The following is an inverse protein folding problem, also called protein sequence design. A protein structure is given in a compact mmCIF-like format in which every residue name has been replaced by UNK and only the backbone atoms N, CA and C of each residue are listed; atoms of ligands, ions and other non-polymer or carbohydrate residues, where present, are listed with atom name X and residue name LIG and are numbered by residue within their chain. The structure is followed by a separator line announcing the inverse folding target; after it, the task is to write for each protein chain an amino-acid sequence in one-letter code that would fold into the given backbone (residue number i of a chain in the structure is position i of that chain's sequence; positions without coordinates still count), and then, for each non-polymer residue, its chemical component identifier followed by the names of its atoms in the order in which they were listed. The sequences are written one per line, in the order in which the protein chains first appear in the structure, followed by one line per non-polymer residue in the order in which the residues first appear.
data_IF_081043727297
#
_entry.id   IF_081043727297
#
_cell.length_a   1.000
_cell.length_b   1.000
_cell.length_c   1.000
_cell.angle_alpha   90.00
_cell.angle_beta   90.00
_cell.angle_gamma   90.00
#
_symmetry.space_group_name_H-M   'P 1'
#
loop_
_entity.id
_entity.type
_entity.pdbx_description
1 polymer ?
#
# COMPACT_ATOMS: atom_id res chain seq x y z
N UNK A 1 -6.77 -0.27 12.11
CA UNK A 1 -8.82 -0.80 11.09
C UNK A 1 -9.44 1.16 10.71
N UNK A 2 -9.16 1.92 11.82
CA UNK A 2 -9.08 3.10 11.69
C UNK A 2 -8.90 4.12 11.01
N UNK A 3 -7.30 3.92 10.56
CA UNK A 3 -6.56 4.98 9.08
C UNK A 3 -7.10 4.30 7.84
N UNK A 4 -7.15 2.99 7.98
CA UNK A 4 -7.80 2.80 6.65
C UNK A 4 -9.23 2.54 6.32
N UNK A 5 -10.06 2.12 7.41
CA UNK A 5 -11.33 2.08 6.90
C UNK A 5 -12.71 3.11 7.68
N UNK A 6 -11.81 3.88 8.09
CA UNK A 6 -12.55 5.08 8.74
C UNK A 6 -13.33 5.03 10.01
N UNK A 7 -13.24 3.44 10.54
CA UNK A 7 -13.76 3.06 12.02
C UNK A 7 -13.00 2.18 12.04
N UNK A 8 -13.08 2.90 13.54
CA UNK A 8 -12.40 2.18 14.92
C UNK A 8 -13.81 0.61 15.54
N UNK A 9 -12.84 -0.21 15.29
CA UNK A 9 -12.84 -1.21 16.04
C UNK A 9 -11.99 -2.02 16.93
N UNK A 10 -12.54 -2.35 18.40
CA UNK A 10 -11.70 -2.63 19.68
C UNK A 10 -11.03 -4.01 19.25
N UNK A 11 -11.22 -4.43 18.46
CA UNK A 11 -10.61 -6.10 18.36
C UNK A 11 -9.79 -5.87 17.12
N UNK A 12 -9.54 -5.23 16.67
CA UNK A 12 -9.17 -4.63 14.97
C UNK A 12 -7.68 -3.98 15.36
N UNK A 13 -7.13 -4.23 16.47
CA UNK A 13 -5.82 -3.13 16.76
C UNK A 13 -4.98 -3.62 15.70
N UNK A 14 -4.24 -2.79 15.87
CA UNK A 14 -3.01 -2.75 15.33
C UNK A 14 -1.81 -3.76 16.05
N UNK A 15 -1.59 -4.84 15.53
CA UNK A 15 -0.70 -5.73 16.21
C UNK A 15 0.55 -6.07 15.31
N UNK A 16 1.80 -6.47 15.68
CA UNK A 16 3.08 -6.76 15.01
C UNK A 16 2.57 -8.34 14.21
N UNK A 17 3.57 -7.77 13.20
CA UNK A 17 3.31 -9.50 12.24
C UNK A 17 4.82 -9.64 11.36
N UNK A 18 6.00 -9.84 12.44
CA UNK A 18 6.95 -9.95 11.84
C UNK A 18 7.47 -10.85 10.74
N UNK A 19 6.50 -12.09 10.57
CA UNK A 19 6.76 -13.32 9.85
C UNK A 19 6.42 -12.63 8.61
N UNK A 20 5.21 -11.50 7.95
CA UNK A 20 5.10 -11.22 6.96
C UNK A 20 6.19 -10.75 6.13
N UNK A 21 6.96 -9.83 6.71
CA UNK A 21 8.51 -9.97 5.66
C UNK A 21 8.98 -11.20 5.80
N UNK A 22 9.37 -11.87 6.03
CA UNK A 22 9.74 -13.19 5.42
C UNK A 22 9.35 -13.99 5.03
N UNK A 23 7.91 -14.17 5.29
CA UNK A 23 7.35 -15.67 4.12
C UNK A 23 6.26 -14.72 3.46
N UNK A 24 5.84 -13.50 3.08
CA UNK A 24 5.35 -12.42 1.78
C UNK A 24 6.45 -13.00 1.02
N UNK A 25 5.32 -13.36 -0.72
CA UNK A 25 6.33 -12.66 -1.51
C UNK A 25 5.83 -11.39 -2.08
N UNK A 26 5.15 -10.99 -1.64
CA UNK A 26 4.96 -9.24 -1.84
C UNK A 26 5.55 -8.28 -1.29
N UNK A 27 6.44 -8.83 -0.59
CA UNK A 27 7.39 -7.61 0.10
C UNK A 27 8.79 -7.11 -0.75
N UNK A 28 8.90 -6.12 -0.61
CA UNK A 28 9.70 -5.94 -1.28
C UNK A 28 11.52 -5.97 -0.24
N UNK A 29 11.68 -7.22 -0.82
CA UNK A 29 13.15 -6.99 -0.17
C UNK A 29 14.64 -6.87 -0.58
N UNK A 30 15.52 -6.28 -0.43
CA UNK A 30 16.82 -5.84 -1.38
C UNK A 30 16.67 -6.25 -2.26
N UNK A 31 15.39 -5.13 -3.41
CA UNK A 31 15.62 -5.20 -4.59
C UNK A 31 15.20 -6.75 -5.29
N UNK A 32 14.26 -7.44 -4.61
CA UNK A 32 13.16 -8.25 -5.24
C UNK A 32 12.39 -7.38 -5.91
N UNK A 33 12.36 -7.85 -7.32
CA UNK A 33 11.26 -7.59 -7.98
C UNK A 33 9.79 -8.15 -7.74
N UNK A 34 9.27 -8.76 -6.83
CA UNK A 34 8.29 -9.63 -6.49
C UNK A 34 7.50 -8.26 -5.41
N UNK A 35 7.91 -7.31 -5.23
CA UNK A 35 7.30 -6.60 -4.66
C UNK A 35 7.19 -4.78 -5.19
N UNK A 36 7.68 -5.02 -6.30
CA UNK A 36 7.31 -3.54 -7.33
C UNK A 36 6.58 -3.64 -8.34
N UNK A 37 5.87 -2.54 -8.22
CA UNK A 37 5.09 -2.36 -9.50
C UNK A 37 5.52 -1.07 -10.12
N UNK A 38 5.02 -1.28 -11.79
CA UNK A 38 5.55 0.27 -12.61
C UNK A 38 4.82 0.00 -13.32
N UNK A 39 4.84 1.62 -13.49
CA UNK A 39 3.31 2.44 -13.91
C UNK A 39 4.52 3.12 -15.17
N UNK A 40 4.29 3.85 -16.49
CA UNK A 40 4.29 4.68 -17.41
C UNK A 40 3.86 5.76 -16.98
N UNK A 41 4.83 6.97 -17.53
CA UNK A 41 4.44 7.90 -17.12
C UNK A 41 3.23 8.39 -17.90
N UNK A 42 2.97 8.30 -19.02
CA UNK A 42 2.22 8.36 -19.95
C UNK A 42 0.47 7.92 -19.14
N UNK A 43 0.82 6.58 -18.63
CA UNK A 43 -0.39 5.88 -18.20
C UNK A 43 -0.83 6.76 -16.44
N UNK A 44 -0.06 7.29 -15.78
CA UNK A 44 -0.16 7.97 -14.99
C UNK A 44 -0.69 9.51 -15.23
N UNK A 45 -0.11 9.92 -15.94
CA UNK A 45 -0.77 11.43 -16.90
C UNK A 45 -2.33 10.93 -17.00
N UNK A 46 -2.51 10.50 -17.73
CA UNK A 46 -3.84 10.02 -18.12
C UNK A 46 -5.01 9.25 -17.05
N UNK A 47 -4.51 8.45 -16.24
CA UNK A 47 -5.51 8.36 -15.53
C UNK A 47 -5.51 9.72 -14.36
N UNK A 48 -4.75 10.40 -14.13
CA UNK A 48 -4.33 11.59 -13.19
C UNK A 48 -5.82 12.53 -14.11
N UNK A 49 -5.34 12.92 -15.32
CA UNK A 49 -6.56 13.82 -16.05
C UNK A 49 -7.71 13.30 -15.98
N UNK A 50 -8.06 11.83 -16.40
CA UNK A 50 -9.15 11.33 -16.41
C UNK A 50 -9.69 10.95 -14.91
N UNK A 51 -9.49 11.38 -13.96
CA UNK A 51 -10.36 10.64 -12.64
C UNK A 51 -10.54 11.98 -11.59
N UNK A 52 -9.26 12.84 -11.85
CA UNK A 52 -9.23 14.32 -11.33
C UNK A 52 -9.39 16.00 -11.76
N UNK A 53 -9.29 15.63 -13.26
CA UNK A 53 -8.94 16.31 -14.15
C UNK A 53 -7.85 17.38 -14.02
N UNK A 54 -6.65 17.12 -13.58
CA UNK A 54 -5.26 17.53 -13.09
C UNK A 54 -4.77 17.36 -14.71
N UNK A 55 -4.01 18.56 -14.77
CA UNK A 55 -2.87 17.90 -16.34
C UNK A 55 -1.41 18.03 -15.49
N UNK A 56 -1.00 17.11 -15.18
CA UNK A 56 0.40 16.76 -14.75
C UNK A 56 1.67 17.13 -15.52
N UNK A 57 1.29 17.36 -17.02
CA UNK A 57 2.19 17.73 -18.20
C UNK A 57 2.69 19.11 -17.43
N UNK A 58 1.83 20.29 -16.94
CA UNK A 58 2.67 21.16 -16.22
C UNK A 58 3.29 20.94 -15.37
N UNK A 59 4.27 20.25 -15.05
CA UNK A 59 4.86 19.91 -13.85
C UNK A 59 5.90 19.24 -14.36
N UNK A 60 7.45 19.89 -14.37
CA UNK A 60 8.36 19.54 -15.51
C UNK A 60 9.17 18.06 -15.01
N UNK A 61 9.50 18.18 -13.65
CA UNK A 61 9.69 16.89 -13.03
C UNK A 61 8.74 15.78 -12.18
N UNK A 62 8.73 14.76 -12.69
CA UNK A 62 7.95 13.53 -12.71
C UNK A 62 7.99 13.71 -11.05
N UNK A 63 8.84 13.42 -10.46
CA UNK A 63 9.10 13.19 -8.33
C UNK A 63 8.35 14.18 -8.33
N UNK A 64 8.04 15.34 -8.53
CA UNK A 64 6.82 16.30 -7.87
C UNK A 64 5.11 15.92 -8.17
N UNK A 65 5.31 15.03 -8.80
CA UNK A 65 3.74 14.44 -9.14
C UNK A 65 3.19 13.92 -7.76
N UNK A 66 3.45 13.66 -7.27
CA UNK A 66 3.21 12.51 -5.97
C UNK A 66 4.24 13.07 -4.52
N UNK A 67 3.48 13.52 -3.54
CA UNK A 67 3.78 13.34 -2.04
C UNK A 67 3.31 12.95 -1.25
N UNK A 68 3.79 11.82 -0.77
CA UNK A 68 3.73 11.11 0.48
C UNK A 68 3.49 12.51 1.56
N UNK A 69 2.61 12.66 2.59
CA UNK A 69 1.76 13.67 3.49
C UNK A 69 2.12 12.98 4.52
N UNK A 70 1.70 11.96 4.15
CA UNK A 70 1.20 11.34 5.79
C UNK A 70 1.58 9.61 5.89
N UNK A 71 2.09 9.20 6.75
CA UNK A 71 2.01 7.49 6.74
C UNK A 71 1.59 7.01 8.56
N UNK A 72 1.10 5.71 8.56
CA UNK A 72 0.52 5.56 9.98
C UNK A 72 2.11 4.89 10.73
N UNK A 73 1.93 4.24 11.89
CA UNK A 73 3.07 3.88 12.61
C UNK A 73 3.73 2.43 11.93
N UNK A 74 3.07 1.76 10.52
CA UNK A 74 3.14 0.58 9.86
C UNK A 74 3.63 0.87 8.81
N UNK A 75 3.95 2.42 8.50
CA UNK A 75 4.48 2.45 7.12
C UNK A 75 3.33 2.55 5.92
N UNK A 76 2.14 2.54 6.43
CA UNK A 76 0.86 2.73 5.40
C UNK A 76 0.79 4.19 5.10
N UNK A 77 0.26 4.32 3.66
CA UNK A 77 0.42 6.01 3.08
C UNK A 77 -1.06 5.75 3.71
N UNK A 78 -1.28 7.22 4.80
CA UNK A 78 -2.28 7.76 4.76
C UNK A 78 -3.01 9.13 3.86
N UNK A 79 -2.07 9.47 3.71
CA UNK A 79 -2.27 10.86 2.53
C UNK A 79 -1.14 11.50 1.84
N UNK A 80 -1.85 11.42 0.71
CA UNK A 80 -0.84 11.77 -0.62
C UNK A 80 -1.60 13.06 -1.72
N UNK A 81 -0.80 14.17 -1.74
CA UNK A 81 -0.84 15.16 -2.43
C UNK A 81 -0.36 14.30 -4.24
N UNK A 82 -1.36 14.93 -5.11
CA UNK A 82 -1.50 14.46 -6.04
C UNK A 82 -1.45 15.93 -7.06
N UNK A 83 -0.29 16.14 -8.01
CA UNK A 83 -0.29 17.50 -8.49
C UNK A 83 0.03 18.82 -7.41
N UNK A 84 0.50 19.93 -7.93
CA UNK A 84 1.02 20.98 -7.54
C UNK A 84 0.27 22.52 -7.92
N UNK A 85 0.88 23.77 -7.30
CA UNK A 85 0.34 24.94 -8.09
C UNK A 85 -0.11 25.04 -9.29
N UNK A 86 1.02 24.20 -10.05
CA UNK A 86 0.75 24.73 -11.71
C UNK A 86 0.13 23.97 -11.96
N UNK A 87 0.32 22.67 -11.79
CA UNK A 87 -1.28 22.03 -12.61
C UNK A 87 -2.67 22.09 -11.80
N UNK A 88 -2.94 22.76 -10.82
CA UNK A 88 -4.00 22.15 -9.58
C UNK A 88 -3.58 21.00 -8.88
N UNK A 89 -4.03 21.03 -7.74
CA UNK A 89 -3.20 19.72 -6.79
C UNK A 89 -4.80 19.33 -5.77
N UNK A 90 -4.88 18.22 -5.29
CA UNK A 90 -5.42 17.46 -4.47
C UNK A 90 -5.02 16.52 -3.70
N UNK A 91 -5.29 16.23 -2.59
CA UNK A 91 -4.99 15.18 -1.91
C UNK A 91 -6.43 14.14 -1.17
N UNK A 92 -5.73 13.12 -1.09
CA UNK A 92 -6.60 11.70 -1.16
C UNK A 92 -5.82 10.63 -0.12
N UNK A 93 -6.26 9.65 0.47
CA UNK A 93 -6.26 8.44 0.99
C UNK A 93 -4.92 7.55 0.20
N UNK A 94 -3.89 7.43 0.74
CA UNK A 94 -3.23 6.10 0.14
C UNK A 94 -3.95 4.72 -0.21
N UNK A 95 -5.28 4.68 -0.19
CA UNK A 95 -6.38 3.70 -0.48
C UNK A 95 -6.83 4.03 -1.79
N UNK A 96 -7.38 5.18 -1.55
CA UNK A 96 -7.83 5.79 -2.68
C UNK A 96 -7.05 6.05 -3.74
N UNK A 97 -5.72 6.19 -3.83
CA UNK A 97 -4.82 6.32 -4.81
C UNK A 97 -4.63 5.14 -5.19
N UNK A 98 -4.42 3.93 -4.58
CA UNK A 98 -4.27 2.52 -5.08
C UNK A 98 -5.45 2.44 -5.35
N UNK A 99 -6.47 2.35 -5.42
CA UNK A 99 -7.86 1.54 -5.79
C UNK A 99 -8.45 1.78 -7.05
N UNK A 100 -8.34 3.96 -6.97
CA UNK A 100 -9.28 4.50 -7.95
C UNK A 100 -7.63 5.00 -9.25
N UNK A 101 -6.67 4.77 -9.13
CA UNK A 101 -5.49 5.03 -9.88
C UNK A 101 -5.00 4.21 -10.40
N UNK A 102 -3.90 3.06 -9.83
CA UNK A 102 -3.14 2.93 -10.38
C UNK A 102 -3.16 1.26 -10.02
N UNK A 103 -4.36 0.18 -9.55
CA UNK A 103 -4.62 -1.07 -9.05
C UNK A 103 -4.21 -2.02 -9.84
N UNK A 104 -4.52 -1.35 -11.49
CA UNK A 104 -4.61 -2.58 -12.68
C UNK A 104 -3.51 -1.58 -13.60
N UNK A 105 -2.86 -0.91 -14.06
CA UNK A 105 -2.78 -0.18 -15.13
C UNK A 105 -0.88 -0.41 -15.06
N UNK A 106 -0.44 -1.24 -14.62
CA UNK A 106 1.40 -1.79 -14.66
C UNK A 106 1.52 -1.96 -15.88
N UNK A 107 2.80 -1.60 -16.15
CA UNK A 107 3.81 -1.94 -17.41
C UNK A 107 4.23 -3.42 -17.51
N UNK A 108 4.57 -3.79 -16.42
CA UNK A 108 4.53 -5.20 -15.91
C UNK A 108 4.09 -6.48 -15.25
N UNK A 109 2.54 -5.69 -15.33
CA UNK A 109 1.61 -6.99 -15.10
C UNK A 109 1.56 -7.00 -13.34
N UNK A 110 1.96 -6.48 -12.88
CA UNK A 110 2.28 -6.27 -11.10
C UNK A 110 1.04 -4.92 -10.58
N UNK A 111 0.55 -5.20 -9.62
CA UNK A 111 -0.66 -4.10 -9.33
C UNK A 111 0.25 -3.68 -7.94
N UNK A 112 -0.36 -2.28 -7.75
CA UNK A 112 0.18 -2.13 -6.47
C UNK A 112 -0.91 -2.35 -5.41
N UNK A 113 -0.25 -3.56 -4.81
CA UNK A 113 -0.55 -4.52 -4.18
C UNK A 113 -1.15 -3.91 -2.82
N UNK A 114 -0.13 -2.88 -2.30
CA UNK A 114 -0.52 -2.52 -0.27
C UNK A 114 -0.68 -0.92 -0.47
N UNK A 115 -0.99 -0.33 0.42
CA UNK A 115 -1.00 1.24 0.55
C UNK A 115 0.71 1.15 1.61
N UNK A 116 1.30 0.09 1.89
CA UNK A 116 2.53 0.53 2.37
C UNK A 116 3.37 0.46 0.80
N UNK A 117 3.89 1.43 0.79
CA UNK A 117 5.04 1.79 -0.63
C UNK A 117 5.58 2.96 -0.34
N UNK A 118 6.49 3.10 -1.31
CA UNK A 118 7.38 4.48 -1.36
C UNK A 118 7.70 4.14 -2.88
N UNK A 119 7.76 5.72 -3.31
CA UNK A 119 7.44 5.89 -5.55
C UNK A 119 8.52 6.88 -5.53
N UNK A 120 9.17 6.44 -6.87
CA UNK A 120 9.84 7.47 -7.15
C UNK A 120 9.85 7.29 -8.69
N UNK A 121 10.20 8.54 -9.64
CA UNK A 121 10.51 8.32 -11.34
C UNK A 121 11.62 7.69 -11.80
N UNK A 122 11.77 6.71 -12.24
CA UNK A 122 12.98 6.57 -13.17
C UNK A 122 13.17 7.07 -14.39
N UNK A 123 13.78 8.23 -14.85
CA UNK A 123 14.03 8.57 -16.43
C UNK A 123 14.80 8.06 -17.31
N UNK A 124 15.30 6.58 -16.72
CA UNK A 124 15.75 5.93 -17.87
C UNK A 124 14.45 5.06 -18.43
N UNK A 125 13.96 4.71 -17.82
CA UNK A 125 12.45 3.59 -17.92
C UNK A 125 11.54 4.54 -18.64
N UNK A 126 11.21 5.53 -18.16
CA UNK A 126 10.44 6.72 -18.44
C UNK A 126 9.17 6.26 -17.49
N UNK A 127 9.23 6.04 -16.39
CA UNK A 127 8.02 5.36 -15.61
C UNK A 127 8.46 6.12 -13.52
N UNK A 128 7.04 5.65 -13.51
CA UNK A 128 7.12 5.30 -11.71
C UNK A 128 7.46 4.12 -11.19
N UNK A 129 8.13 3.65 -10.26
CA UNK A 129 8.22 2.72 -9.34
C UNK A 129 7.98 2.69 -8.08
N UNK A 130 6.80 1.87 -7.90
CA UNK A 130 6.76 1.68 -6.59
C UNK A 130 7.10 0.38 -5.91
N UNK A 131 7.72 0.69 -4.78
CA UNK A 131 8.26 -0.43 -3.74
C UNK A 131 7.18 -0.51 -3.05
N UNK A 132 6.87 -1.89 -3.14
CA UNK A 132 5.35 -2.42 -2.25
C UNK A 132 5.56 -3.20 -1.19
N UNK A 133 5.43 -2.87 0.03
CA UNK A 133 5.75 -3.88 1.34
C UNK A 133 3.85 -4.54 1.45
N UNK A 134 4.38 -5.72 1.58
CA UNK A 134 2.98 -6.75 1.60
C UNK A 134 1.39 -6.74 0.56
N UNK A 135 0.52 -7.15 1.10
CA UNK A 135 -0.67 -7.52 -0.27
C UNK A 135 -1.93 -7.13 1.00
N UNK A 136 -2.77 -6.25 0.16
CA UNK A 136 -4.07 -5.71 0.80
C UNK A 136 -4.10 -4.66 1.72
N UNK A 137 -5.39 -4.46 2.43
CA UNK A 137 -5.21 -3.13 3.29
C UNK A 137 -4.81 -3.38 4.74
N UNK A 138 -4.27 -3.87 5.02
CA UNK A 138 -3.63 -4.23 6.51
C UNK A 138 -4.58 -4.11 7.27
N UNK A 139 -5.69 -5.01 7.47
CA UNK A 139 -6.61 -4.60 8.77
C UNK A 139 -6.66 -6.47 8.91
N UNK A 140 -6.87 -6.50 10.08
CA UNK A 140 -7.40 -7.92 10.33
C UNK A 140 -5.94 -8.82 10.29
N UNK A 141 -6.20 -10.21 10.35
CA UNK A 141 -4.77 -10.82 10.20
C UNK A 141 -4.11 -11.28 8.82
N UNK A 142 -3.02 -11.32 9.25
CA UNK A 142 -2.43 -11.56 7.95
C UNK A 142 -1.95 -13.00 7.32
N UNK A 143 -2.39 -13.27 6.73
CA UNK A 143 -2.07 -14.64 6.02
C UNK A 143 -0.74 -14.96 6.10
N UNK A 144 0.28 -14.42 5.44
CA UNK A 144 1.47 -15.11 5.78
C UNK A 144 2.03 -14.94 7.23
N UNK A 145 1.58 -13.62 7.60
CA UNK A 145 1.97 -13.37 8.95
C UNK A 145 1.15 -14.88 10.08
N UNK A 146 -0.19 -14.99 10.31
CA UNK A 146 -0.20 -16.62 10.27
C UNK A 146 -0.04 -17.97 10.18
N UNK A 147 0.40 -18.07 8.96
CA UNK A 147 1.76 -19.12 8.54
C UNK A 147 2.73 -19.00 9.10
N UNK A 148 3.67 -17.64 9.56
CA UNK A 148 4.86 -17.70 10.06
C UNK A 148 3.99 -17.84 11.49
N UNK A 149 3.67 -17.43 12.40
CA UNK A 149 3.57 -18.00 13.73
C UNK A 149 3.36 -19.66 13.72
N UNK A 150 2.60 -19.97 12.94
CA UNK A 150 2.47 -21.62 13.16
C UNK A 150 3.37 -22.32 12.52
N UNK A 151 3.90 -22.18 11.73
CA UNK A 151 5.61 -22.67 11.41
C UNK A 151 6.47 -22.42 12.56
N UNK A 152 6.27 -21.19 13.74
CA UNK A 152 7.15 -20.74 14.90
C UNK A 152 6.10 -21.43 16.09
N UNK A 153 5.61 -22.79 15.88
CA UNK A 153 4.99 -23.39 16.92
C UNK A 153 3.66 -22.45 17.54
N UNK A 154 3.01 -21.60 17.08
CA UNK A 154 2.31 -21.11 17.67
C UNK A 154 0.70 -22.19 16.99
N UNK A 155 -0.22 -22.04 18.27
CA UNK A 155 -1.33 -23.13 17.53
C UNK A 155 -2.21 -21.64 17.40
N UNK A 156 -3.71 -22.12 16.90
CA UNK A 156 -5.04 -21.18 16.25
C UNK A 156 -5.08 -20.42 16.79
N UNK A 157 -4.84 -20.71 18.19
CA UNK A 157 -5.92 -20.07 18.98
C UNK A 157 -5.35 -18.89 19.37
N UNK A 158 -3.76 -19.01 19.63
CA UNK A 158 -2.56 -17.79 19.99
C UNK A 158 -3.04 -16.61 18.93
N UNK A 159 -2.44 -17.63 17.21
CA UNK A 159 -2.76 -17.01 16.28
C UNK A 159 -3.68 -16.14 16.32
N UNK A 160 -5.38 -16.02 16.38
CA UNK A 160 -6.67 -16.03 16.59
C UNK A 160 -6.64 -14.94 17.55
N UNK A 161 -6.19 -14.74 18.22
CA UNK A 161 -6.34 -13.58 19.62
C UNK A 161 -5.18 -12.91 19.75
N UNK A 162 -4.54 -13.14 19.14
CA UNK A 162 -3.10 -11.93 18.64
C UNK A 162 -3.67 -11.02 17.39
N UNK A 163 -3.69 -11.88 16.65
CA UNK A 163 -4.71 -10.55 15.14
C UNK A 163 -6.18 -10.15 15.94
N UNK A 164 -7.22 -10.92 16.45
CA UNK A 164 -7.86 -9.83 16.92
C UNK A 164 -7.91 -9.93 18.60
N UNK A 165 -7.49 -8.52 18.93
CA UNK A 165 -7.40 -8.45 20.15
C UNK A 165 -8.51 -8.27 21.16
N UNK A 166 -8.92 -9.33 22.34
CA UNK A 166 -9.79 -8.78 23.34
C UNK A 166 -10.90 -9.93 23.15
N UNK A 167 -10.73 -10.65 21.99
CA UNK A 167 -11.43 -12.10 21.70
C UNK A 167 -11.31 -13.11 22.32
N UNK A 168 -12.34 -14.26 22.40
CA UNK A 168 -12.34 -14.99 23.26
C UNK A 168 -12.59 -16.28 21.80
N UNK A 169 -12.19 -17.60 21.96
CA UNK A 169 -12.24 -18.42 20.98
C UNK A 169 -13.76 -19.26 22.01
N UNK A 170 -15.48 -19.53 21.09
CA UNK A 170 -16.02 -20.29 21.75
C UNK A 170 -15.98 -21.63 20.94
N UNK A 171 -16.31 -22.51 21.33
CA UNK A 171 -16.84 -23.80 20.60
C UNK A 171 -18.48 -24.21 21.00
N UNK A 172 -18.95 -24.49 19.93
CA UNK A 172 -20.57 -24.44 19.72
C UNK A 172 -20.52 -26.02 19.47
#
# INVERSE_FOLDING_TARGET
CKDVWGVDRPYLQAVESPYDKQYSRNWNTNGSTSGTARYSRETVRSRVQEKLGIDLSAIEDPNEWFKVLSTNAFGYVTQMQIGNEQSGQTTCSGRWFRENLLIYQSVDGRTLRSCAFTSQYNSELDCFVFDVYGYGHGVGMSQWGAIGYAYNGWSYDQILTHYYTGTELVSY
#
